data_IF_947529652049
#
_entry.id   IF_947529652049
#
_cell.length_a   1.000
_cell.length_b   1.000
_cell.length_c   1.000
_cell.angle_alpha   90.00
_cell.angle_beta   90.00
_cell.angle_gamma   90.00
#
_symmetry.space_group_name_H-M   'P 1'
#
loop_
_entity.id
_entity.type
_entity.pdbx_description
1 polymer ?
#
# COMPACT_ATOMS: atom_id res chain seq x y z
N UNK A 1 -12.72 -11.34 -1.18
CA UNK A 1 -12.49 -12.61 -1.66
C UNK A 1 -13.27 -13.85 -1.26
N UNK A 2 -12.74 -15.12 -2.78
CA UNK A 2 -13.30 -15.98 -2.44
C UNK A 2 -13.15 -16.67 -1.21
N UNK A 3 -12.05 -16.98 -0.68
CA UNK A 3 -11.68 -17.90 -0.04
C UNK A 3 -12.22 -17.73 2.23
N UNK A 4 -13.12 -16.54 2.04
CA UNK A 4 -13.57 -16.28 3.21
C UNK A 4 -13.36 -15.40 4.13
N UNK A 5 -12.13 -14.68 4.17
CA UNK A 5 -11.34 -13.42 4.66
C UNK A 5 -12.39 -12.61 4.14
N UNK A 6 -12.98 -12.02 5.26
CA UNK A 6 -13.63 -10.46 5.41
C UNK A 6 -12.79 -9.18 5.30
N UNK A 7 -13.54 -8.17 4.48
CA UNK A 7 -12.30 -7.03 4.34
C UNK A 7 -13.42 -5.90 4.49
N UNK A 8 -12.88 -5.13 4.61
CA UNK A 8 -13.49 -3.29 4.05
C UNK A 8 -13.14 -2.98 3.04
N UNK A 9 -13.84 -1.90 2.69
CA UNK A 9 -13.03 -1.16 1.46
C UNK A 9 -12.73 -0.02 1.84
N UNK A 10 -11.92 1.04 1.60
CA UNK A 10 -11.98 2.30 1.41
C UNK A 10 -12.24 2.92 3.01
N UNK A 11 -11.32 1.99 3.64
CA UNK A 11 -11.33 2.22 5.39
C UNK A 11 -10.96 3.23 6.12
N UNK A 12 -11.98 4.12 6.40
CA UNK A 12 -11.63 5.56 6.81
C UNK A 12 -10.97 5.48 8.49
N UNK A 13 -11.04 4.91 8.97
CA UNK A 13 -10.77 4.66 10.51
C UNK A 13 -9.57 4.44 10.59
N UNK A 14 -8.83 4.37 9.43
CA UNK A 14 -6.94 4.20 9.80
C UNK A 14 -6.54 5.35 9.37
N UNK A 15 -5.11 5.73 9.26
CA UNK A 15 -3.98 6.31 8.51
C UNK A 15 -4.32 6.64 7.35
N UNK A 16 -4.63 6.83 6.24
CA UNK A 16 -4.08 6.86 4.71
C UNK A 16 -5.44 6.41 4.58
N UNK A 17 -6.31 6.10 5.05
CA UNK A 17 -7.25 5.45 4.51
C UNK A 17 -7.32 4.52 3.47
N UNK A 18 -6.72 3.14 3.85
CA UNK A 18 -6.05 2.11 2.72
C UNK A 18 -8.05 1.72 1.84
N UNK A 19 -7.36 1.13 0.88
CA UNK A 19 -8.07 0.65 -0.11
C UNK A 19 -8.89 -0.56 -0.13
N UNK A 20 -8.15 -1.07 1.12
CA UNK A 20 -8.85 -2.60 1.26
C UNK A 20 -7.89 -3.07 2.81
N UNK A 21 -8.93 -3.19 3.91
CA UNK A 21 -7.86 -3.28 5.08
C UNK A 21 -9.03 -4.90 5.37
N UNK A 22 -7.80 -5.90 6.25
CA UNK A 22 -8.50 -7.13 6.82
C UNK A 22 -8.51 -6.69 8.43
N UNK A 23 -9.30 -6.03 9.06
CA UNK A 23 -9.30 -5.57 10.01
C UNK A 23 -9.23 -6.64 11.25
N UNK A 24 -9.55 -7.90 10.77
CA UNK A 24 -8.98 -9.36 12.00
C UNK A 24 -7.57 -9.38 11.72
N UNK A 25 -7.08 -9.49 10.54
CA UNK A 25 -5.56 -9.81 10.22
C UNK A 25 -4.90 -8.33 10.48
N UNK A 26 -5.08 -7.76 10.42
CA UNK A 26 -4.62 -5.93 10.42
C UNK A 26 -3.89 -6.00 9.13
N UNK A 27 -4.22 -6.00 8.49
CA UNK A 27 -3.52 -5.78 7.34
C UNK A 27 -4.39 -4.53 6.42
N UNK A 28 -3.39 -3.90 6.00
CA UNK A 28 -3.93 -2.44 5.53
C UNK A 28 -3.41 -2.62 3.71
N UNK A 29 -4.08 -2.64 2.84
CA UNK A 29 -3.60 -2.55 1.19
C UNK A 29 -4.06 -0.90 0.62
N UNK A 30 -2.72 -0.82 0.10
CA UNK A 30 -2.78 0.33 -0.35
C UNK A 30 -2.85 0.40 -2.18
N UNK A 31 -3.78 0.32 -3.15
CA UNK A 31 -3.32 1.03 -4.85
C UNK A 31 -2.85 2.49 -4.92
N UNK A 32 -1.97 2.63 -5.28
CA UNK A 32 -0.96 3.76 -5.46
C UNK A 32 -0.81 4.07 -6.84
N UNK A 33 -1.00 5.07 -7.81
CA UNK A 33 -0.98 5.41 -8.92
C UNK A 33 0.54 5.95 -8.98
N UNK A 34 1.05 5.42 -10.20
CA UNK A 34 2.60 5.14 -10.16
C UNK A 34 3.38 6.57 -10.07
N UNK A 35 2.44 7.58 -11.07
CA UNK A 35 3.16 9.10 -10.97
C UNK A 35 2.89 9.90 -9.91
N UNK A 36 1.39 10.06 -9.36
CA UNK A 36 1.64 10.72 -7.99
C UNK A 36 2.13 10.17 -6.69
N UNK A 37 2.60 8.98 -6.55
CA UNK A 37 3.26 8.12 -5.66
C UNK A 37 4.67 8.12 -5.92
N UNK A 38 4.76 8.61 -7.37
CA UNK A 38 6.66 8.81 -7.64
C UNK A 38 7.22 7.21 -7.79
N UNK A 39 6.66 6.46 -8.36
CA UNK A 39 7.46 5.26 -9.00
C UNK A 39 8.50 5.79 -9.54
N UNK A 40 9.81 4.78 -8.96
CA UNK A 40 10.78 4.86 -9.80
C UNK A 40 11.13 6.39 -9.29
N UNK A 41 11.15 7.07 -8.18
CA UNK A 41 11.29 8.45 -8.07
C UNK A 41 12.87 9.16 -8.62
N UNK A 42 14.00 8.36 -8.76
CA UNK A 42 15.30 8.52 -8.70
C UNK A 42 15.21 8.36 -10.45
N UNK A 43 14.45 8.29 -11.51
CA UNK A 43 13.86 8.09 -12.51
C UNK A 43 13.09 9.27 -13.16
N UNK A 44 12.24 9.39 -12.40
CA UNK A 44 11.17 10.41 -12.86
C UNK A 44 11.22 11.40 -12.55
N UNK A 45 12.16 12.10 -10.96
CA UNK A 45 12.22 13.71 -10.99
C UNK A 45 13.31 14.03 -12.07
N UNK A 46 14.31 13.40 -12.65
CA UNK A 46 15.35 14.28 -13.43
C UNK A 46 14.23 14.72 -14.83
N UNK A 47 13.45 13.61 -15.48
CA UNK A 47 12.33 14.25 -16.23
C UNK A 47 11.54 15.04 -15.80
N UNK A 48 11.20 15.33 -14.75
CA UNK A 48 10.28 16.30 -14.13
C UNK A 48 10.95 17.87 -14.27
N UNK A 49 12.44 17.43 -14.26
CA UNK A 49 13.25 19.15 -13.74
C UNK A 49 13.15 19.49 -15.34
N UNK A 50 13.07 19.12 -16.75
CA UNK A 50 13.43 19.65 -17.95
C UNK A 50 11.69 20.08 -17.99
N UNK A 51 10.27 19.49 -17.48
CA UNK A 51 9.34 19.81 -18.12
C UNK A 51 8.90 20.84 -17.36
N UNK A 52 7.68 21.74 -17.85
CA UNK A 52 7.05 22.60 -17.58
C UNK A 52 6.59 22.53 -16.67
N UNK A 53 6.44 23.20 -15.31
CA UNK A 53 5.83 23.54 -14.21
C UNK A 53 6.55 22.47 -13.23
N UNK A 54 7.94 22.18 -13.65
CA UNK A 54 8.82 21.36 -12.73
C UNK A 54 8.52 21.43 -11.35
N UNK A 55 8.46 22.56 -10.87
CA UNK A 55 9.04 23.25 -8.79
C UNK A 55 7.29 22.32 -8.68
N UNK A 56 6.00 22.24 -9.25
CA UNK A 56 5.13 22.33 -8.66
C UNK A 56 5.17 20.55 -8.59
N UNK A 57 5.18 20.19 -9.60
CA UNK A 57 5.23 18.57 -9.81
C UNK A 57 5.87 17.80 -8.86
N UNK A 58 7.30 18.75 -9.06
CA UNK A 58 8.78 17.90 -7.95
C UNK A 58 7.92 17.71 -6.43
N UNK A 59 7.94 19.06 -6.44
CA UNK A 59 6.78 19.42 -4.68
C UNK A 59 5.95 18.45 -4.27
N UNK A 60 4.63 18.92 -5.21
CA UNK A 60 4.12 17.72 -4.72
C UNK A 60 4.19 16.29 -4.80
N UNK A 61 4.95 15.56 -5.37
CA UNK A 61 5.11 14.20 -5.43
C UNK A 61 5.79 13.66 -4.36
N UNK A 62 6.74 14.71 -4.04
CA UNK A 62 7.69 14.56 -3.33
C UNK A 62 6.94 14.97 -1.65
N UNK A 63 6.23 15.15 -1.39
CA UNK A 63 5.20 15.87 -0.39
C UNK A 63 4.62 14.46 -0.22
N UNK A 64 3.75 13.58 -1.40
CA UNK A 64 3.08 12.65 -1.70
C UNK A 64 3.52 11.43 -1.13
N UNK A 65 5.03 11.27 -1.47
CA UNK A 65 6.11 9.99 -1.15
C UNK A 65 6.27 10.56 0.36
N UNK A 66 6.24 11.37 1.11
CA UNK A 66 6.57 11.65 2.52
C UNK A 66 5.31 11.11 3.69
N UNK A 67 4.11 11.69 2.72
CA UNK A 67 2.96 11.41 3.38
C UNK A 67 3.03 10.12 3.03
N UNK A 68 3.13 9.01 2.25
CA UNK A 68 3.10 7.86 2.45
C UNK A 68 3.94 7.23 3.43
N UNK A 69 5.69 7.35 3.62
CA UNK A 69 5.84 7.18 4.39
C UNK A 69 5.48 7.24 5.67
N UNK A 70 5.17 8.60 6.25
CA UNK A 70 4.48 8.71 7.44
C UNK A 70 3.33 7.81 8.03
N UNK A 71 2.28 7.83 6.87
CA UNK A 71 1.22 7.05 6.84
C UNK A 71 1.60 5.09 7.17
N UNK A 72 2.72 4.91 6.45
CA UNK A 72 3.20 3.85 6.74
C UNK A 72 3.82 3.30 8.02
N UNK A 73 4.76 4.46 8.46
CA UNK A 73 4.53 4.18 9.89
C UNK A 73 4.20 4.21 10.92
N UNK A 74 3.11 5.02 10.75
CA UNK A 74 1.76 5.28 11.80
C UNK A 74 0.99 4.12 11.73
N UNK A 75 0.80 3.29 10.92
CA UNK A 75 0.06 1.63 10.44
C UNK A 75 1.38 0.75 11.50
N UNK A 76 2.34 0.52 10.78
CA UNK A 76 2.99 -0.24 11.50
C UNK A 76 3.18 -0.24 13.30
N UNK A 77 3.75 1.38 13.76
CA UNK A 77 3.47 1.19 14.98
C UNK A 77 1.85 0.94 15.54
N UNK A 78 1.09 0.80 14.80
CA UNK A 78 -0.63 0.02 15.29
C UNK A 78 -0.62 -1.13 15.04
N UNK A 79 0.76 -1.78 14.98
CA UNK A 79 0.73 -3.26 14.31
C UNK A 79 0.40 -4.04 13.30
N UNK A 80 0.01 -3.43 12.42
CA UNK A 80 -0.60 -3.76 11.00
C UNK A 80 0.47 -3.58 10.22
N UNK A 81 -0.06 -4.66 9.35
CA UNK A 81 1.16 -5.03 7.93
C UNK A 81 0.71 -4.04 6.90
N UNK A 82 1.37 -3.52 6.53
CA UNK A 82 1.22 -2.42 5.09
C UNK A 82 1.51 -3.21 3.88
N UNK A 83 0.50 -3.12 2.61
CA UNK A 83 1.07 -3.96 1.80
C UNK A 83 0.93 -2.50 0.60
N UNK A 84 1.49 -2.28 -0.54
CA UNK A 84 1.23 -1.21 -1.14
C UNK A 84 1.49 -1.95 -2.84
N UNK A 85 0.62 -1.86 -3.87
CA UNK A 85 0.46 -2.20 -5.27
C UNK A 85 0.21 -1.01 -5.94
N UNK A 86 1.72 -1.46 -7.00
CA UNK A 86 1.34 -0.18 -8.29
C UNK A 86 -0.01 -0.31 -8.81
N UNK A 87 -0.36 0.79 -9.76
CA UNK A 87 -2.06 0.73 -10.12
C UNK A 87 -1.81 -0.17 -11.12
N UNK A 88 -0.66 -0.06 -12.29
CA UNK A 88 -0.02 -0.89 -13.44
C UNK A 88 0.15 -2.77 -12.78
N UNK A 89 0.54 -2.59 -11.96
CA UNK A 89 0.48 -4.38 -11.36
C UNK A 89 -0.78 -4.83 -11.11
N UNK A 90 -1.76 -3.99 -10.64
CA UNK A 90 -3.06 -4.57 -10.05
C UNK A 90 -3.56 -5.04 -11.60
N UNK A 91 -3.48 -4.12 -12.55
CA UNK A 91 -3.93 -4.27 -13.38
C UNK A 91 -3.51 -5.41 -14.58
N UNK A 92 -2.30 -5.67 -14.64
CA UNK A 92 -1.61 -6.90 -15.21
C UNK A 92 -1.38 -8.11 -14.84
N UNK A 93 -0.86 -7.71 -13.82
CA UNK A 93 -0.06 -8.76 -12.67
C UNK A 93 -1.14 -9.02 -11.45
N UNK A 94 -3.01 -9.12 -11.66
CA UNK A 94 -3.63 -9.16 -10.80
C UNK A 94 -3.47 -10.68 -9.48
N UNK A 95 -3.16 -11.68 -10.32
CA UNK A 95 -3.19 -12.75 -9.98
C UNK A 95 -1.97 -12.63 -8.78
N UNK A 96 -0.60 -12.18 -8.85
CA UNK A 96 0.11 -12.25 -8.30
C UNK A 96 0.19 -11.61 -7.25
N UNK A 97 -0.60 -10.03 -7.43
CA UNK A 97 -0.85 -9.64 -6.64
C UNK A 97 -1.72 -10.25 -5.40
N UNK A 98 -3.14 -10.28 -5.46
CA UNK A 98 -3.59 -11.26 -5.15
C UNK A 98 -2.66 -12.85 -4.12
N UNK A 99 -1.96 -13.43 -4.72
CA UNK A 99 -1.38 -14.63 -4.23
C UNK A 99 -0.77 -13.76 -2.85
N UNK A 100 -0.16 -12.49 -3.02
CA UNK A 100 0.75 -12.38 -1.91
C UNK A 100 -0.27 -11.56 -1.07
N UNK A 101 -1.43 -11.23 -0.89
CA UNK A 101 -2.53 -11.20 0.14
C UNK A 101 -2.78 -11.93 0.81
N UNK A 102 -2.93 -13.28 0.01
CA UNK A 102 -3.06 -14.98 0.48
C UNK A 102 -2.33 -15.11 1.41
N UNK A 103 -0.67 -14.93 0.96
CA UNK A 103 0.31 -15.53 1.59
C UNK A 103 0.39 -14.92 2.92
N UNK A 104 0.07 -13.45 2.71
CA UNK A 104 0.44 -12.67 4.03
C UNK A 104 -0.64 -12.90 4.98
N UNK A 105 -2.16 -13.23 4.47
CA UNK A 105 -3.19 -13.86 5.53
C UNK A 105 -2.98 -15.26 5.89
N UNK A 106 -2.33 -16.19 4.99
CA UNK A 106 -1.87 -17.45 5.88
C UNK A 106 -0.76 -17.21 6.98
N UNK A 107 0.13 -16.66 6.70
CA UNK A 107 1.54 -16.54 7.25
C UNK A 107 0.95 -16.23 8.98
N UNK A 108 0.24 -14.60 8.49
CA UNK A 108 -0.54 -14.00 9.95
C UNK A 108 -1.01 -14.67 10.65
N UNK A 109 -2.10 -16.09 10.13
CA UNK A 109 -2.72 -17.01 10.69
C UNK A 109 -2.07 -17.96 11.51
N UNK A 110 -0.81 -18.76 10.42
CA UNK A 110 -0.43 -19.26 11.10
C UNK A 110 0.46 -18.95 12.49
N UNK A 111 1.26 -18.36 12.71
CA UNK A 111 1.40 -17.27 13.88
C UNK A 111 0.89 -17.08 15.14
N UNK A 112 -0.82 -16.91 14.60
CA UNK A 112 -1.63 -16.79 15.89
C UNK A 112 -1.34 -18.62 16.00
N UNK A 113 -1.66 -19.39 15.54
CA UNK A 113 -1.70 -20.93 16.12
C UNK A 113 -0.53 -21.20 16.90
N UNK A 114 0.71 -20.56 16.34
CA UNK A 114 1.86 -21.13 17.47
C UNK A 114 1.64 -20.41 18.87
N UNK A 115 1.16 -19.22 19.10
CA UNK A 115 1.01 -18.77 20.10
C UNK A 115 -0.18 -19.25 21.10
N UNK A 116 -0.81 -20.23 20.83
CA UNK A 116 -1.95 -20.84 21.04
C UNK A 116 -2.07 -21.91 21.98
N UNK A 117 -0.46 -22.54 21.62
CA UNK A 117 -0.36 -24.21 22.63
C UNK A 117 0.31 -23.52 23.73
#
# INVERSE_FOLDING_TARGET
MEKGYRFRKNYSKLPGKPDIAFTKYKIAIFCDGEFFHGKDWEVLKPKLEKSNNSEYWIKKIDRNRKRDHKIDQELLFLGWTVIRFWGKDIKKNLEECVQVVEETLFEIKMSWDEYEE
#
